data_IF_931839923550
#
_entry.id   IF_931839923550
#
_cell.length_a   1.000
_cell.length_b   1.000
_cell.length_c   1.000
_cell.angle_alpha   90.00
_cell.angle_beta   90.00
_cell.angle_gamma   90.00
#
_symmetry.space_group_name_H-M   'P 1'
#
loop_
_entity.id
_entity.type
_entity.pdbx_description
1 polymer ?
#
# COMPACT_ATOMS: atom_id res chain seq x y z
N UNK A 1 -13.14 3.89 -10.05
CA UNK A 1 -14.77 3.75 -9.77
C UNK A 1 -14.75 5.49 -9.46
N UNK A 2 -15.99 6.42 -9.57
CA UNK A 2 -15.81 7.23 -9.79
C UNK A 2 -17.13 7.73 -8.70
N UNK A 3 -17.81 6.63 -8.08
CA UNK A 3 -19.25 7.35 -7.52
C UNK A 3 -18.50 7.22 -6.25
N UNK A 4 -19.26 8.35 -5.02
CA UNK A 4 -19.18 8.72 -3.21
C UNK A 4 -19.39 7.23 -3.26
N UNK A 5 -18.56 7.06 -2.29
CA UNK A 5 -18.63 5.54 -1.14
C UNK A 5 -19.49 5.64 0.22
N UNK A 6 -20.22 4.88 0.15
CA UNK A 6 -20.89 5.30 1.70
C UNK A 6 -19.79 4.18 2.66
N UNK A 7 -19.73 5.07 3.93
CA UNK A 7 -18.76 4.25 4.77
C UNK A 7 -19.34 4.23 6.02
N UNK A 8 -20.01 3.51 7.13
CA UNK A 8 -20.51 3.45 8.46
C UNK A 8 -19.47 2.99 9.03
N UNK A 9 -18.85 3.73 9.91
CA UNK A 9 -17.83 3.71 11.06
C UNK A 9 -18.74 2.91 11.75
N UNK A 10 -18.24 1.62 12.51
CA UNK A 10 -18.84 1.12 14.14
C UNK A 10 -18.26 1.49 15.03
N UNK A 11 -18.77 1.21 16.29
CA UNK A 11 -18.35 1.89 17.36
C UNK A 11 -17.53 1.06 17.79
N UNK A 12 -16.08 1.17 18.59
CA UNK A 12 -15.04 0.11 19.46
C UNK A 12 -16.40 -0.65 20.19
N UNK A 13 -15.73 -1.73 19.84
CA UNK A 13 -15.74 -3.20 20.93
C UNK A 13 -14.51 -3.33 22.14
N UNK A 14 -14.56 -3.44 23.10
CA UNK A 14 -13.75 -3.50 24.09
C UNK A 14 -12.73 -5.17 23.95
N UNK A 15 -12.58 -4.83 23.14
CA UNK A 15 -11.82 -6.58 22.49
C UNK A 15 -10.62 -6.71 21.90
N UNK A 16 -9.64 -7.37 22.63
CA UNK A 16 -8.49 -7.48 21.84
C UNK A 16 -8.52 -8.58 20.79
N UNK A 17 -7.87 -7.94 19.80
CA UNK A 17 -7.63 -9.29 18.32
C UNK A 17 -6.56 -9.87 18.59
N UNK A 18 -5.80 -9.61 19.65
CA UNK A 18 -4.43 -11.01 19.84
C UNK A 18 -5.48 -11.68 20.17
N UNK A 19 -6.47 -12.07 20.70
CA UNK A 19 -7.59 -13.03 21.63
C UNK A 19 -8.55 -13.88 20.93
N UNK A 20 -8.24 -14.73 20.50
CA UNK A 20 -8.90 -15.65 19.94
C UNK A 20 -10.65 -15.26 20.36
N UNK A 21 -10.80 -15.47 22.08
CA UNK A 21 -11.89 -15.64 22.30
C UNK A 21 -12.61 -14.20 22.50
N UNK A 22 -11.84 -13.37 22.49
CA UNK A 22 -12.55 -12.00 21.84
C UNK A 22 -12.80 -11.54 20.47
N UNK A 23 -12.06 -12.58 19.61
CA UNK A 23 -12.41 -12.38 18.19
C UNK A 23 -13.86 -12.96 17.46
N UNK A 24 -13.89 -14.03 18.48
CA UNK A 24 -14.86 -14.99 17.93
C UNK A 24 -16.12 -14.06 18.85
N UNK A 25 -15.85 -13.23 19.89
CA UNK A 25 -17.24 -12.14 20.16
C UNK A 25 -17.51 -11.44 19.41
N UNK A 26 -16.12 -10.79 18.76
CA UNK A 26 -16.09 -9.57 17.67
C UNK A 26 -17.43 -10.28 16.33
N UNK A 27 -17.24 -11.25 16.04
CA UNK A 27 -17.61 -12.19 14.91
C UNK A 27 -18.95 -12.34 15.11
N UNK A 28 -19.36 -12.76 16.54
CA UNK A 28 -20.84 -13.21 16.86
C UNK A 28 -21.57 -11.39 16.78
N UNK A 29 -20.67 -10.72 17.23
CA UNK A 29 -21.58 -9.29 17.60
C UNK A 29 -21.75 -8.64 16.00
N UNK A 30 -20.56 -9.38 14.97
CA UNK A 30 -20.80 -8.71 13.40
C UNK A 30 -22.14 -9.83 12.79
N UNK A 31 -21.96 -10.98 12.94
CA UNK A 31 -23.02 -11.74 12.54
C UNK A 31 -24.43 -11.08 12.64
N UNK A 32 -24.56 -11.11 14.00
CA UNK A 32 -26.24 -10.54 14.97
C UNK A 32 -26.49 -9.09 14.13
N UNK A 33 -25.50 -8.02 13.89
CA UNK A 33 -25.62 -7.03 13.08
C UNK A 33 -25.96 -6.85 11.45
N UNK A 34 -25.31 -8.09 11.22
CA UNK A 34 -25.58 -8.56 9.90
C UNK A 34 -27.12 -9.07 9.50
N UNK A 35 -27.37 -10.10 10.89
CA UNK A 35 -28.67 -10.83 10.51
C UNK A 35 -29.99 -9.28 10.47
N UNK A 36 -29.69 -8.49 11.37
CA UNK A 36 -30.59 -7.33 11.62
C UNK A 36 -30.63 -6.61 10.85
N UNK A 37 -29.56 -6.20 9.93
CA UNK A 37 -29.22 -5.58 8.76
C UNK A 37 -30.15 -5.50 7.71
N UNK A 38 -29.71 -6.73 7.52
CA UNK A 38 -30.92 -7.64 6.45
C UNK A 38 -32.08 -7.88 6.25
N UNK A 39 -32.29 -8.62 7.71
CA UNK A 39 -34.03 -8.52 8.35
C UNK A 39 -34.32 -7.33 7.92
N UNK A 40 -33.81 -6.05 8.64
CA UNK A 40 -34.49 -4.53 8.67
C UNK A 40 -34.70 -4.03 7.31
N UNK A 41 -33.78 -4.39 6.70
CA UNK A 41 -33.85 -3.67 5.28
C UNK A 41 -34.37 -4.58 3.70
N UNK A 42 -34.09 -5.69 3.46
CA UNK A 42 -35.18 -6.72 3.24
C UNK A 42 -35.93 -7.65 3.03
N UNK A 43 -36.09 -7.71 4.34
CA UNK A 43 -37.41 -9.04 5.22
C UNK A 43 -37.21 -10.27 5.07
N UNK A 44 -36.06 -10.40 4.87
CA UNK A 44 -35.27 -11.29 5.33
C UNK A 44 -34.09 -11.74 5.24
N UNK A 45 -33.59 -12.71 6.05
CA UNK A 45 -31.94 -12.62 6.38
C UNK A 45 -31.48 -13.23 5.38
N UNK A 46 -32.27 -14.78 4.03
CA UNK A 46 -31.84 -15.52 2.94
C UNK A 46 -31.06 -14.81 2.14
N UNK A 47 -30.61 -13.54 2.15
CA UNK A 47 -29.73 -13.12 1.31
C UNK A 47 -28.38 -12.56 1.83
N UNK A 48 -28.61 -12.60 2.84
CA UNK A 48 -27.19 -12.83 3.56
C UNK A 48 -26.30 -13.97 2.86
N UNK A 49 -27.04 -14.90 3.20
CA UNK A 49 -26.63 -16.70 2.91
C UNK A 49 -26.68 -16.68 1.71
N UNK A 50 -27.40 -16.13 0.76
CA UNK A 50 -27.14 -16.35 -0.88
C UNK A 50 -26.12 -15.44 -0.99
N UNK A 51 -25.88 -13.84 -1.05
CA UNK A 51 -24.53 -13.32 -1.46
C UNK A 51 -23.33 -13.21 -0.55
N UNK A 52 -23.55 -13.34 0.98
CA UNK A 52 -22.29 -13.49 1.81
C UNK A 52 -22.29 -12.05 1.86
N UNK A 53 -21.15 -11.36 2.52
CA UNK A 53 -20.47 -10.25 2.95
C UNK A 53 -19.22 -10.61 2.81
N UNK A 54 -17.92 -9.69 2.58
CA UNK A 54 -16.80 -9.52 2.46
C UNK A 54 -16.11 -9.50 3.32
N UNK A 55 -15.24 -10.08 4.11
CA UNK A 55 -14.85 -9.54 4.90
C UNK A 55 -13.37 -9.26 4.54
N UNK A 56 -12.52 -8.20 5.18
CA UNK A 56 -11.22 -7.57 4.93
C UNK A 56 -11.07 -6.83 5.69
N UNK A 57 -8.99 -6.70 5.58
CA UNK A 57 -8.37 -6.00 7.11
C UNK A 57 -6.91 -6.08 6.49
N UNK A 58 -6.12 -5.65 7.71
CA UNK A 58 -4.74 -5.54 7.42
C UNK A 58 -4.40 -7.38 8.16
N UNK A 59 -2.98 -7.41 8.06
CA UNK A 59 -2.61 -8.76 8.19
C UNK A 59 -3.32 -10.12 9.15
N UNK A 60 -3.25 -9.23 10.40
CA UNK A 60 -3.72 -9.57 11.75
C UNK A 60 -5.18 -9.75 11.55
N UNK A 61 -5.94 -8.85 11.09
CA UNK A 61 -7.66 -9.15 11.29
C UNK A 61 -7.77 -10.62 10.11
N UNK A 62 -7.09 -10.45 9.18
CA UNK A 62 -7.30 -11.78 8.30
C UNK A 62 -6.92 -13.01 8.74
N UNK A 63 -5.70 -12.88 9.43
CA UNK A 63 -5.70 -14.50 10.16
C UNK A 63 -6.47 -14.45 11.30
N UNK A 64 -6.63 -13.70 12.11
CA UNK A 64 -7.73 -13.55 13.16
C UNK A 64 -9.06 -14.63 12.62
N UNK A 65 -9.72 -13.24 11.44
CA UNK A 65 -10.92 -13.55 11.10
C UNK A 65 -10.93 -15.50 10.73
N UNK A 66 -10.14 -15.88 9.54
CA UNK A 66 -9.69 -17.28 9.18
C UNK A 66 -9.63 -18.21 10.67
N UNK A 67 -8.98 -17.79 11.41
CA UNK A 67 -8.57 -18.99 12.51
C UNK A 67 -9.86 -18.90 13.00
N UNK A 68 -10.86 -17.68 13.16
CA UNK A 68 -11.97 -18.02 14.30
C UNK A 68 -12.91 -18.80 13.19
N UNK A 69 -13.00 -18.79 11.97
CA UNK A 69 -14.17 -19.49 11.32
C UNK A 69 -13.64 -21.07 11.26
N UNK A 70 -12.11 -21.38 10.99
CA UNK A 70 -11.75 -22.39 10.95
C UNK A 70 -12.16 -23.31 12.48
N UNK A 71 -11.83 -22.13 13.74
CA UNK A 71 -12.59 -22.73 14.99
C UNK A 71 -13.87 -23.49 14.74
N UNK A 72 -14.48 -22.71 14.43
CA UNK A 72 -15.74 -23.17 14.21
C UNK A 72 -16.16 -24.07 12.97
N UNK A 73 -15.28 -24.57 12.33
CA UNK A 73 -15.38 -25.38 11.01
C UNK A 73 -16.89 -26.60 10.92
N UNK A 74 -16.85 -27.17 12.51
CA UNK A 74 -17.07 -28.71 12.80
C UNK A 74 -19.13 -28.04 13.48
N UNK A 75 -19.20 -26.58 12.96
CA UNK A 75 -20.57 -26.20 13.81
C UNK A 75 -21.76 -26.37 13.00
N UNK A 76 -22.63 -27.15 13.73
CA UNK A 76 -24.08 -27.53 13.22
C UNK A 76 -24.53 -26.68 11.91
N UNK A 77 -24.54 -25.52 12.44
CA UNK A 77 -25.27 -24.58 11.09
C UNK A 77 -24.20 -23.60 10.49
N UNK A 78 -24.52 -23.39 9.03
CA UNK A 78 -24.23 -22.45 9.03
C UNK A 78 -23.42 -20.83 8.90
N UNK A 79 -24.98 -20.43 9.48
CA UNK A 79 -24.61 -18.91 10.63
C UNK A 79 -23.67 -19.17 11.75
N UNK A 80 -23.48 -20.61 12.13
CA UNK A 80 -22.20 -20.63 13.36
C UNK A 80 -21.45 -21.06 12.94
N UNK A 81 -21.07 -21.42 11.76
CA UNK A 81 -19.81 -21.61 10.82
C UNK A 81 -18.98 -20.38 10.25
N UNK A 82 -20.11 -18.97 10.25
CA UNK A 82 -19.81 -18.01 9.59
C UNK A 82 -19.50 -17.80 8.12
N UNK A 83 -20.49 -18.86 7.42
CA UNK A 83 -20.08 -19.31 6.22
C UNK A 83 -20.24 -17.94 5.08
N UNK A 84 -21.49 -17.11 5.74
CA UNK A 84 -21.25 -16.03 4.80
C UNK A 84 -20.66 -14.99 4.49
N UNK A 85 -19.57 -14.83 5.79
CA UNK A 85 -18.22 -13.91 5.68
C UNK A 85 -17.35 -14.45 5.04
N UNK A 86 -17.64 -13.84 3.81
CA UNK A 86 -17.01 -14.47 2.61
C UNK A 86 -16.62 -13.97 1.43
N UNK A 87 -15.15 -13.69 0.43
CA UNK A 87 -13.79 -14.51 1.53
C UNK A 87 -13.46 -13.45 2.19
N UNK A 88 -12.51 -13.97 3.36
CA UNK A 88 -11.67 -13.31 4.03
C UNK A 88 -10.14 -12.73 3.53
N UNK A 89 -10.09 -11.56 2.95
CA UNK A 89 -9.14 -11.07 2.56
C UNK A 89 -8.19 -9.98 2.95
N UNK A 90 -6.88 -10.23 2.43
CA UNK A 90 -6.38 -9.02 2.75
C UNK A 90 -5.95 -7.50 2.18
N UNK A 91 -6.19 -6.55 2.66
CA UNK A 91 -6.05 -4.96 2.41
C UNK A 91 -5.16 -4.14 2.00
N UNK A 92 -5.02 -3.53 1.18
CA UNK A 92 -4.03 -3.05 0.01
C UNK A 92 -2.80 -2.18 1.15
N UNK A 93 -2.96 -0.70 1.87
CA UNK A 93 -2.30 -0.18 2.18
C UNK A 93 -1.68 -0.78 2.77
N UNK A 94 -1.46 -1.03 3.58
CA UNK A 94 -0.29 -2.36 4.93
C UNK A 94 0.68 -3.08 3.85
N UNK A 95 0.37 -3.65 2.77
CA UNK A 95 0.95 -4.53 2.02
C UNK A 95 2.18 -3.25 0.68
N UNK A 96 1.38 -1.95 0.30
CA UNK A 96 1.82 -0.79 0.23
C UNK A 96 2.90 -0.38 0.88
N UNK A 97 2.97 -0.15 2.24
CA UNK A 97 3.96 0.25 3.13
C UNK A 97 5.28 -0.87 3.13
N UNK A 98 4.47 -2.22 3.34
CA UNK A 98 5.70 -3.66 3.41
C UNK A 98 6.51 -3.60 2.26
N UNK A 99 5.67 -3.10 0.86
CA UNK A 99 6.77 -3.01 -0.51
C UNK A 99 7.68 -1.65 0.05
N UNK A 100 7.24 -0.44 0.48
CA UNK A 100 7.91 0.33 0.71
C UNK A 100 9.23 -0.26 1.34
N UNK A 101 9.07 -0.49 2.73
CA UNK A 101 9.67 -1.10 3.56
C UNK A 101 11.10 -1.92 3.05
N UNK A 102 10.29 -2.83 2.40
CA UNK A 102 11.75 -3.68 1.23
C UNK A 102 12.60 -3.48 0.65
N UNK A 103 11.91 -1.72 0.24
CA UNK A 103 12.85 -1.36 -0.96
C UNK A 103 13.46 -0.51 -0.38
N UNK A 104 13.76 -0.05 0.83
CA UNK A 104 14.47 0.59 1.65
C UNK A 104 15.50 -0.48 2.30
N UNK A 105 15.06 -1.91 2.39
CA UNK A 105 15.94 -2.61 3.54
C UNK A 105 16.68 -3.10 2.36
N UNK A 106 16.67 -3.34 0.79
CA UNK A 106 17.42 -3.20 -0.47
C UNK A 106 18.25 -2.08 -0.59
N UNK A 107 17.91 -1.01 -0.32
CA UNK A 107 18.52 -0.17 -1.17
C UNK A 107 18.85 1.40 -0.29
N UNK A 108 18.71 1.43 1.43
CA UNK A 108 19.06 2.59 2.39
C UNK A 108 20.20 1.57 3.16
N UNK A 109 20.69 2.46 3.36
CA UNK A 109 22.12 2.15 4.51
C UNK A 109 22.41 3.72 4.72
N UNK A 110 22.38 3.64 5.99
CA UNK A 110 22.87 5.03 6.59
C UNK A 110 24.42 5.04 6.19
N UNK A 111 25.32 4.33 6.33
CA UNK A 111 27.19 4.76 5.98
C UNK A 111 26.50 5.20 4.54
N UNK A 112 26.03 4.94 3.87
CA UNK A 112 25.92 5.88 2.16
C UNK A 112 25.80 7.09 2.19
N UNK A 113 25.57 7.74 3.20
CA UNK A 113 25.30 9.11 3.13
C UNK A 113 25.97 10.44 2.25
N UNK A 114 27.58 9.71 2.37
CA UNK A 114 28.37 9.97 1.24
C UNK A 114 28.43 9.94 -0.06
N UNK A 115 27.64 8.85 -0.53
CA UNK A 115 27.68 8.06 -1.68
C UNK A 115 26.82 8.66 -2.39
N UNK A 116 26.90 9.55 -3.21
CA UNK A 116 25.92 10.15 -4.65
C UNK A 116 24.81 9.65 -5.04
N UNK A 117 23.99 10.11 -4.99
CA UNK A 117 22.64 9.23 -6.05
C UNK A 117 21.97 8.00 -5.31
N UNK A 118 22.63 7.81 -3.89
CA UNK A 118 21.82 7.12 -3.01
C UNK A 118 20.80 7.25 -2.20
N UNK A 119 20.11 7.27 -1.64
CA UNK A 119 18.94 7.22 -1.05
C UNK A 119 19.21 8.07 0.51
N UNK A 120 20.27 7.20 1.10
CA UNK A 120 20.53 7.82 2.58
C UNK A 120 21.53 9.65 2.00
N UNK A 121 22.28 9.56 0.54
CA UNK A 121 22.62 11.16 0.21
C UNK A 121 21.36 12.17 -0.19
N UNK A 122 20.83 11.56 -0.41
CA UNK A 122 19.71 12.49 -0.90
C UNK A 122 18.78 12.64 0.52
N UNK A 123 18.55 11.94 1.00
CA UNK A 123 18.08 12.33 2.90
C UNK A 123 18.85 13.13 3.43
N UNK A 124 20.22 13.24 3.26
CA UNK A 124 20.94 13.87 4.07
C UNK A 124 20.75 15.58 3.22
N UNK A 125 21.32 14.97 1.66
CA UNK A 125 21.17 16.56 1.34
C UNK A 125 20.07 17.75 1.56
N UNK A 126 18.93 17.06 1.84
CA UNK A 126 17.30 17.36 2.02
C UNK A 126 17.06 17.62 3.18
N UNK A 127 18.12 17.04 4.06
CA UNK A 127 17.59 17.80 5.59
C UNK A 127 16.25 16.66 6.18
N UNK A 128 16.03 15.73 5.36
CA UNK A 128 14.97 14.70 5.40
C UNK A 128 15.43 14.11 6.97
N UNK A 129 15.27 14.04 8.06
CA UNK A 129 16.03 13.25 9.65
C UNK A 129 14.99 12.34 9.72
N UNK A 130 13.33 12.24 8.86
CA UNK A 130 12.40 11.40 9.39
C UNK A 130 12.42 10.49 8.79
N UNK A 131 13.16 10.33 7.39
CA UNK A 131 14.06 9.27 6.85
C UNK A 131 14.63 8.81 7.22
N UNK A 132 14.72 7.38 8.27
CA UNK A 132 15.63 6.89 8.89
C UNK A 132 15.73 5.05 8.55
N UNK A 133 15.32 4.91 7.60
CA UNK A 133 15.05 3.43 7.09
C UNK A 133 13.89 3.01 8.08
N UNK A 134 13.28 2.93 8.76
CA UNK A 134 12.01 2.35 9.33
C UNK A 134 10.90 3.08 8.81
N UNK A 135 10.48 2.60 7.99
CA UNK A 135 9.34 2.95 6.52
C UNK A 135 8.14 3.23 7.53
N UNK A 136 7.68 1.86 8.42
CA UNK A 136 5.99 1.54 8.59
C UNK A 136 5.75 2.54 9.81
N UNK A 137 6.92 2.95 11.06
CA UNK A 137 6.70 4.41 11.99
C UNK A 137 7.01 5.31 11.42
N UNK A 138 7.30 5.76 9.85
CA UNK A 138 7.36 7.03 9.41
C UNK A 138 7.24 6.97 7.75
N UNK A 139 5.65 6.58 7.82
CA UNK A 139 5.33 6.10 6.42
C UNK A 139 5.06 7.24 5.54
N UNK A 140 4.82 8.52 5.86
CA UNK A 140 4.68 9.64 5.06
C UNK A 140 5.52 9.80 4.46
N UNK A 141 6.45 10.31 6.14
CA UNK A 141 8.08 10.91 5.15
C UNK A 141 8.57 10.01 4.59
N UNK A 142 8.67 9.02 4.64
CA UNK A 142 9.45 7.71 3.50
C UNK A 142 8.73 7.51 2.30
N UNK A 143 7.18 7.93 2.14
CA UNK A 143 6.48 7.25 0.79
C UNK A 143 6.70 8.78 -0.16
N UNK A 144 6.98 10.14 0.67
CA UNK A 144 6.72 11.09 -0.10
C UNK A 144 8.46 11.52 -0.89
N UNK A 145 9.39 11.29 -0.15
CA UNK A 145 10.85 11.53 0.14
C UNK A 145 11.27 10.17 -0.80
N UNK A 146 10.67 9.24 -1.10
CA UNK A 146 11.17 8.34 -2.55
C UNK A 146 10.18 8.54 -3.39
N UNK A 147 8.85 8.95 -3.42
CA UNK A 147 8.08 9.59 -4.68
C UNK A 147 8.95 11.05 -5.52
N UNK A 148 9.71 11.57 -4.66
CA UNK A 148 10.54 12.83 -4.69
C UNK A 148 11.57 12.48 -5.59
N UNK A 149 12.58 11.46 -4.95
CA UNK A 149 13.40 10.89 -5.81
C UNK A 149 13.22 10.30 -7.10
N UNK A 150 12.36 9.22 -7.06
CA UNK A 150 11.87 8.43 -8.57
C UNK A 150 11.08 9.03 -9.10
N UNK A 151 10.56 9.99 -9.05
CA UNK A 151 10.27 11.37 -10.01
C UNK A 151 11.09 11.62 -10.83
N UNK A 152 12.29 12.22 -10.23
CA UNK A 152 13.21 13.33 -10.55
C UNK A 152 14.10 11.99 -11.53
N UNK A 153 14.47 10.93 -10.81
CA UNK A 153 15.31 9.84 -11.85
C UNK A 153 14.48 9.57 -12.67
N UNK A 154 13.31 9.53 -13.00
CA UNK A 154 12.60 9.01 -14.32
C UNK A 154 12.75 10.54 -15.03
N UNK A 155 12.34 11.84 -15.12
CA UNK A 155 12.93 12.82 -15.02
C UNK A 155 14.45 12.64 -16.16
N UNK A 156 15.47 12.21 -14.74
CA UNK A 156 16.75 11.86 -15.72
C UNK A 156 17.03 10.87 -16.83
N UNK A 157 16.05 10.14 -17.09
CA UNK A 157 16.13 8.74 -17.56
C UNK A 157 15.74 9.52 -18.91
N UNK A 158 15.29 10.15 -18.81
CA UNK A 158 14.20 11.35 -20.36
C UNK A 158 15.16 12.22 -20.62
N UNK A 159 15.97 12.83 -20.07
CA UNK A 159 17.18 13.66 -20.31
C UNK A 159 18.13 13.60 -20.82
N UNK A 160 18.45 12.23 -20.11
CA UNK A 160 19.77 11.44 -21.08
C UNK A 160 19.62 10.73 -22.12
N UNK A 161 18.44 10.00 -22.35
CA UNK A 161 18.16 9.41 -23.79
C UNK A 161 17.94 10.69 -24.91
N UNK A 162 17.54 11.43 -24.65
CA UNK A 162 16.25 12.56 -25.24
C UNK A 162 18.29 13.50 -25.62
N UNK A 163 19.13 13.58 -24.92
CA UNK A 163 20.57 14.31 -24.80
C UNK A 163 19.72 15.80 -24.35
N UNK A 164 19.07 16.01 -23.35
CA UNK A 164 18.54 17.13 -23.05
C UNK A 164 19.55 17.86 -21.95
N UNK A 165 19.65 19.08 -22.04
CA UNK A 165 19.85 20.11 -20.86
C UNK A 165 18.75 20.74 -20.08
N UNK A 166 19.45 21.11 -18.60
CA UNK A 166 18.48 21.88 -17.68
C UNK A 166 18.38 23.46 -17.90
N UNK A 167 19.13 23.83 -19.10
CA UNK A 167 19.21 25.32 -19.27
C UNK A 167 18.05 25.14 -20.84
N UNK A 168 18.07 24.41 -21.84
CA UNK A 168 17.55 24.02 -22.36
C UNK A 168 16.19 24.97 -22.53
N UNK A 169 15.26 25.94 -23.10
CA UNK A 169 14.17 26.79 -22.55
C UNK A 169 13.31 26.15 -23.65
N UNK A 170 13.48 25.31 -24.64
CA UNK A 170 12.48 25.05 -25.65
C UNK A 170 13.45 23.07 -26.26
N UNK A 171 12.62 22.04 -25.08
CA UNK A 171 12.98 21.02 -25.59
C UNK A 171 11.75 20.39 -26.97
N UNK A 172 10.82 20.95 -27.04
CA UNK A 172 9.92 20.58 -28.14
C UNK A 172 9.95 21.69 -29.47
N UNK A 173 10.17 20.47 -30.48
CA UNK A 173 9.91 21.16 -32.01
C UNK A 173 8.60 22.16 -31.52
N UNK A 174 9.13 23.34 -32.24
CA UNK A 174 7.99 24.09 -32.62
C UNK A 174 6.21 23.54 -33.05
N UNK A 175 6.77 22.64 -33.90
CA UNK A 175 5.63 21.79 -34.26
C UNK A 175 4.65 21.05 -33.77
N UNK A 176 4.96 20.70 -32.48
CA UNK A 176 4.80 19.68 -31.41
C UNK A 176 3.68 20.99 -31.21
N UNK A 177 4.30 22.04 -30.79
CA UNK A 177 3.63 22.78 -29.45
C UNK A 177 2.07 23.10 -30.17
N UNK A 178 1.99 23.31 -31.77
CA UNK A 178 1.32 23.54 -32.48
C UNK A 178 0.25 22.66 -32.89
N UNK A 179 0.22 21.40 -32.80
CA UNK A 179 -0.01 20.05 -33.43
C UNK A 179 -1.60 19.97 -32.39
N UNK A 180 -2.26 19.19 -32.72
CA UNK A 180 -3.27 18.83 -32.20
C UNK A 180 -3.46 17.95 -31.06
N UNK A 181 -3.75 17.56 -30.08
CA UNK A 181 -4.27 16.95 -29.04
C UNK A 181 -3.67 15.92 -28.83
N UNK A 182 -4.22 15.26 -29.94
CA UNK A 182 -4.09 13.91 -30.49
C UNK A 182 -2.77 13.62 -30.97
N UNK A 183 -1.85 14.60 -31.56
CA UNK A 183 -0.71 14.34 -32.28
C UNK A 183 0.09 14.27 -31.08
N UNK A 184 -0.23 15.42 -30.08
CA UNK A 184 0.83 15.52 -28.59
C UNK A 184 0.79 14.37 -27.85
N UNK A 185 -0.50 13.56 -27.62
CA UNK A 185 -0.89 12.33 -26.92
C UNK A 185 -0.21 10.83 -27.41
N UNK A 186 -0.47 11.22 -28.86
CA UNK A 186 0.18 9.91 -30.10
C UNK A 186 2.35 10.28 -29.36
N UNK A 187 2.70 11.56 -29.38
CA UNK A 187 4.17 12.04 -29.15
C UNK A 187 4.48 11.75 -28.12
N UNK A 188 3.52 11.57 -27.21
CA UNK A 188 4.40 11.21 -25.65
C UNK A 188 4.15 9.87 -24.84
N UNK A 189 3.04 9.54 -25.68
CA UNK A 189 3.36 7.52 -25.86
C UNK A 189 4.37 7.20 -26.67
N UNK A 190 4.75 7.64 -27.66
CA UNK A 190 6.34 7.02 -28.40
C UNK A 190 7.26 7.10 -27.86
N UNK A 191 7.68 8.69 -27.07
CA UNK A 191 8.44 9.03 -26.17
C UNK A 191 8.82 8.21 -24.73
N UNK A 192 7.70 7.92 -24.40
CA UNK A 192 7.46 7.01 -22.95
C UNK A 192 7.98 5.65 -23.52
N UNK A 193 7.71 5.07 -24.34
CA UNK A 193 7.34 3.83 -24.70
C UNK A 193 9.23 3.62 -24.92
N UNK A 194 10.12 4.36 -25.87
CA UNK A 194 11.48 4.81 -26.05
C UNK A 194 12.32 4.70 -24.45
N UNK A 195 11.75 5.44 -23.24
CA UNK A 195 12.51 5.45 -22.52
C UNK A 195 12.46 4.02 -21.70
N UNK A 196 10.97 3.36 -21.85
CA UNK A 196 10.67 2.59 -21.42
C UNK A 196 11.52 1.13 -22.00
N UNK A 197 11.55 1.10 -22.90
CA UNK A 197 12.43 0.14 -23.89
C UNK A 197 14.07 0.54 -23.67
N UNK A 198 14.59 1.68 -23.49
CA UNK A 198 15.76 1.97 -23.33
C UNK A 198 16.45 1.56 -21.53
N UNK A 199 15.86 1.54 -20.91
CA UNK A 199 16.39 1.32 -19.53
C UNK A 199 15.47 -0.12 -19.21
N UNK A 200 14.82 -0.45 -19.61
CA UNK A 200 14.10 -1.91 -19.13
C UNK A 200 12.87 -1.66 -18.27
N UNK A 201 12.39 -1.02 -18.74
CA UNK A 201 11.72 -0.39 -16.78
C UNK A 201 10.79 -1.32 -16.54
N UNK A 202 9.89 -2.18 -17.28
CA UNK A 202 8.74 -2.91 -16.78
C UNK A 202 9.28 -4.72 -17.10
N UNK A 203 10.66 -4.77 -17.79
CA UNK A 203 10.79 -6.67 -17.73
C UNK A 203 11.84 -6.66 -16.52
N UNK A 204 10.90 -7.58 -15.77
CA UNK A 204 11.73 -7.91 -14.34
C UNK A 204 12.56 -9.29 -15.46
N UNK A 205 13.90 -9.00 -15.58
CA UNK A 205 14.72 -9.59 -17.08
C UNK A 205 16.33 -9.15 -16.37
N UNK A 206 16.83 -9.54 -17.78
CA UNK A 206 18.41 -9.99 -17.32
C UNK A 206 19.04 -8.39 -17.29
N UNK A 207 19.76 -8.73 -15.96
CA UNK A 207 20.45 -7.65 -15.63
C UNK A 207 21.57 -7.18 -16.68
N UNK A 208 21.80 -5.63 -16.39
CA UNK A 208 22.51 -5.17 -17.45
C UNK A 208 24.00 -5.95 -16.45
N UNK A 209 25.27 -6.06 -17.67
CA UNK A 209 26.61 -6.70 -17.19
C UNK A 209 27.06 -5.77 -16.62
N UNK A 210 27.12 -4.04 -16.65
CA UNK A 210 27.62 -2.63 -16.51
C UNK A 210 28.10 -3.11 -15.09
N UNK A 211 29.58 -2.95 -14.88
CA UNK A 211 29.91 -2.94 -13.84
C UNK A 211 30.07 -1.28 -13.07
N UNK A 212 29.08 -0.91 -13.31
CA UNK A 212 28.79 1.02 -12.97
C UNK A 212 27.91 0.94 -11.67
N UNK A 213 28.28 0.59 -10.32
CA UNK A 213 27.30 0.36 -9.68
C UNK A 213 25.87 1.63 -9.41
N UNK A 214 26.49 2.40 -9.79
CA UNK A 214 25.73 3.57 -9.60
C UNK A 214 24.47 3.27 -10.49
N UNK A 215 24.94 3.27 -11.92
CA UNK A 215 23.69 3.05 -12.98
C UNK A 215 22.87 2.14 -12.29
N UNK A 216 23.61 1.07 -11.82
CA UNK A 216 23.15 -0.20 -11.41
C UNK A 216 21.57 -0.15 -10.14
N UNK A 217 22.28 0.66 -9.50
CA UNK A 217 21.38 1.02 -8.23
C UNK A 217 20.49 2.15 -8.71
N UNK A 218 20.70 2.89 -9.10
CA UNK A 218 19.56 4.45 -9.51
C UNK A 218 19.06 3.62 -11.08
N UNK A 219 18.75 2.29 -11.81
CA UNK A 219 17.85 2.10 -12.17
C UNK A 219 16.82 1.21 -11.78
N UNK A 220 17.22 0.21 -10.68
CA UNK A 220 16.80 -0.56 -9.63
C UNK A 220 16.11 0.18 -8.56
N UNK A 221 16.47 1.13 -8.37
CA UNK A 221 15.50 2.13 -7.53
C UNK A 221 14.57 2.87 -8.59
N UNK A 222 14.89 3.02 -9.27
CA UNK A 222 13.55 3.54 -10.52
C UNK A 222 13.02 2.33 -10.95
N UNK A 223 12.78 1.60 -11.02
CA UNK A 223 11.90 -0.05 -11.20
C UNK A 223 11.09 -0.19 -9.98
N UNK A 224 11.64 -0.21 -9.35
CA UNK A 224 11.02 -0.21 -7.78
C UNK A 224 9.71 1.05 -7.49
N UNK A 225 10.63 1.99 -7.60
CA UNK A 225 9.53 3.28 -7.47
C UNK A 225 8.48 3.39 -8.73
N UNK A 226 8.64 2.76 -9.80
CA UNK A 226 7.70 3.18 -10.91
C UNK A 226 6.32 2.22 -10.59
N UNK A 227 7.05 0.82 -9.94
CA UNK A 227 6.04 -0.26 -9.40
C UNK A 227 5.34 0.81 -8.33
N UNK A 228 5.74 0.89 -7.39
CA UNK A 228 5.19 2.15 -6.14
C UNK A 228 4.24 3.13 -6.77
N UNK A 229 4.49 3.70 -7.65
CA UNK A 229 3.65 5.40 -8.49
C UNK A 229 2.85 4.82 -8.98
N UNK A 230 2.91 3.30 -9.69
CA UNK A 230 1.60 2.52 -10.24
C UNK A 230 0.59 1.41 -9.44
N UNK A 231 0.97 1.33 -8.03
CA UNK A 231 0.63 0.90 -6.99
C UNK A 231 -0.66 2.01 -6.57
N UNK A 232 0.16 3.29 -6.52
CA UNK A 232 -0.72 4.05 -5.92
C UNK A 232 -2.32 4.83 -6.66
N UNK A 233 -1.21 4.62 -8.46
CA UNK A 233 -2.18 5.77 -9.14
C UNK A 233 -3.44 4.46 -9.58
N UNK A 234 -2.96 2.97 -9.18
CA UNK A 234 -3.99 1.88 -9.27
C UNK A 234 -5.12 2.53 -8.71
N UNK A 235 -4.57 2.41 -7.42
CA UNK A 235 -5.91 2.91 -6.06
C UNK A 235 -6.39 4.04 -6.61
N UNK A 236 -5.88 5.32 -7.07
CA UNK A 236 -6.62 6.48 -7.31
C UNK A 236 -7.80 6.34 -8.43
N UNK A 237 -7.22 5.82 -9.46
CA UNK A 237 -8.13 5.42 -10.20
C UNK A 237 -9.32 4.98 -10.33
N UNK A 238 -9.27 3.72 -9.91
CA UNK A 238 -10.18 2.91 -9.26
C UNK A 238 -9.93 1.74 -9.78
N UNK A 239 -8.66 1.26 -10.32
CA UNK A 239 -8.27 0.19 -11.81
C UNK A 239 -8.44 -1.02 -11.48
N UNK A 240 -9.45 -1.81 -10.79
CA UNK A 240 -9.51 -2.94 -10.73
C UNK A 240 -8.66 -4.19 -11.84
N UNK A 241 -8.42 -3.75 -12.63
CA UNK A 241 -7.79 -4.76 -13.58
C UNK A 241 -6.43 -4.70 -13.51
N UNK A 242 -5.53 -3.86 -12.60
CA UNK A 242 -4.10 -3.53 -12.76
C UNK A 242 -3.96 -4.20 -11.24
N UNK A 243 -4.66 -4.54 -10.25
CA UNK A 243 -4.87 -5.08 -8.79
C UNK A 243 -3.94 -5.98 -8.81
N UNK A 244 -4.16 -7.56 -9.34
CA UNK A 244 -4.08 -8.64 -9.73
C UNK A 244 -2.22 -8.48 -10.62
N UNK A 245 -1.82 -7.48 -11.49
CA UNK A 245 -0.47 -7.11 -11.82
C UNK A 245 0.08 -6.75 -10.56
N UNK A 246 -0.15 -5.48 -10.30
CA UNK A 246 0.60 -5.35 -9.09
C UNK A 246 1.38 -6.25 -8.36
N UNK A 247 0.32 -7.03 -7.74
CA UNK A 247 0.46 -8.30 -6.45
C UNK A 247 1.04 -9.12 -7.02
N UNK A 248 1.54 -9.43 -8.37
CA UNK A 248 2.10 -10.38 -9.04
C UNK A 248 3.41 -9.86 -9.11
N UNK A 249 3.54 -8.61 -9.44
CA UNK A 249 5.05 -7.87 -9.48
C UNK A 249 5.90 -7.95 -7.68
N UNK A 250 4.96 -7.43 -6.60
CA UNK A 250 4.85 -7.43 -5.71
C UNK A 250 5.81 -8.84 -4.91
N UNK A 251 5.02 -10.16 -5.87
CA UNK A 251 5.45 -11.57 -5.46
C UNK A 251 7.39 -11.51 -5.13
N UNK A 252 8.20 -11.46 -6.50
CA UNK A 252 9.39 -11.38 -6.46
C UNK A 252 10.19 -10.71 -5.62
N UNK A 253 9.67 -9.42 -5.54
CA UNK A 253 10.08 -8.32 -4.21
C UNK A 253 9.97 -9.07 -3.29
N UNK A 254 8.88 -9.91 -2.58
CA UNK A 254 8.61 -10.14 -1.12
C UNK A 254 9.56 -11.54 -0.90
N UNK A 255 9.76 -12.05 -1.80
CA UNK A 255 11.01 -13.70 -2.05
C UNK A 255 12.10 -13.52 -2.08
N UNK A 256 12.50 -12.18 -2.71
CA UNK A 256 13.69 -12.35 -2.41
C UNK A 256 14.38 -11.66 -1.16
N UNK A 257 13.40 -11.18 -0.46
CA UNK A 257 13.85 -10.47 0.75
C UNK A 257 14.04 -11.48 1.80
N UNK A 258 12.38 -12.42 1.64
CA UNK A 258 12.36 -13.56 2.28
C UNK A 258 11.33 -14.35 1.97
N UNK A 259 11.61 -15.87 2.11
CA UNK A 259 10.24 -17.09 1.18
C UNK A 259 9.16 -17.44 2.55
N UNK A 260 9.61 -16.50 3.33
CA UNK A 260 8.98 -16.25 4.75
C UNK A 260 7.70 -15.11 4.65
N UNK A 261 8.01 -14.20 4.00
CA UNK A 261 7.19 -13.21 4.14
C UNK A 261 6.14 -13.47 4.36
N UNK A 262 5.03 -12.71 5.14
CA UNK A 262 3.35 -12.86 5.31
C UNK A 262 2.90 -11.91 3.96
N UNK A 263 3.10 -11.03 3.31
CA UNK A 263 2.64 -10.23 2.81
C UNK A 263 2.96 -11.03 1.65
N UNK A 264 4.07 -12.15 1.22
CA UNK A 264 3.78 -12.59 -0.05
C UNK A 264 3.17 -13.64 -0.05
N UNK A 265 2.31 -14.27 0.95
CA UNK A 265 1.41 -15.29 1.37
C UNK A 265 0.64 -14.48 0.81
N UNK A 266 -0.29 -13.41 1.22
CA UNK A 266 -1.18 -12.54 0.95
C UNK A 266 -1.22 -12.37 -0.22
N UNK A 267 -0.15 -12.12 -0.89
CA UNK A 267 -0.32 -11.56 -2.57
C UNK A 267 -1.04 -12.96 -2.77
N UNK A 268 -0.17 -14.00 -2.75
CA UNK A 268 -0.72 -15.22 -3.22
C UNK A 268 -2.13 -16.18 -2.59
N UNK A 269 -2.77 -15.65 -1.86
CA UNK A 269 -3.30 -16.26 -1.53
C UNK A 269 -4.85 -15.14 -2.52
N UNK A 270 -4.58 -14.03 -2.17
CA UNK A 270 -5.45 -13.08 -2.59
C UNK A 270 -5.64 -12.94 -4.63
N UNK A 271 -4.81 -13.30 -4.79
CA UNK A 271 -4.79 -13.60 -6.65
C UNK A 271 -4.97 -14.70 -6.54
N UNK A 272 -4.70 -16.01 -5.95
CA UNK A 272 -5.46 -16.96 -6.19
C UNK A 272 -7.11 -16.78 -6.08
N UNK A 273 -7.61 -16.59 -4.56
CA UNK A 273 -8.70 -16.63 -4.56
C UNK A 273 -9.90 -15.60 -5.61
N UNK A 274 -9.16 -14.84 -5.85
CA UNK A 274 -9.62 -13.86 -6.99
C UNK A 274 -9.90 -14.20 -8.04
N UNK A 275 -8.77 -14.98 -8.73
CA UNK A 275 -8.50 -15.65 -10.32
C UNK A 275 -8.80 -17.03 -10.44
N UNK A 276 -9.47 -17.77 -9.14
CA UNK A 276 -9.36 -19.42 -9.65
C UNK A 276 -10.62 -19.30 -8.46
N UNK A 277 -11.01 -18.92 -7.02
CA UNK A 277 -12.40 -19.80 -6.39
C UNK A 277 -13.53 -18.62 -6.41
N UNK A 278 -13.17 -17.58 -6.58
CA UNK A 278 -14.56 -16.36 -6.04
C UNK A 278 -15.23 -16.40 -7.33
N UNK A 279 -16.66 -16.42 -7.18
CA UNK A 279 -17.61 -15.94 -8.25
C UNK A 279 -17.69 -14.83 -9.03
N UNK A 280 -17.85 -14.86 -9.94
CA UNK A 280 -17.51 -13.68 -10.58
C UNK A 280 -17.99 -12.56 -9.76
N UNK A 281 -19.19 -11.89 -9.48
CA UNK A 281 -19.80 -11.20 -8.56
C UNK A 281 -18.95 -10.83 -7.39
N UNK A 282 -18.71 -12.39 -6.55
CA UNK A 282 -17.45 -11.68 -5.40
C UNK A 282 -16.31 -11.25 -5.54
N UNK A 283 -15.61 -12.01 -6.93
CA UNK A 283 -14.22 -11.16 -7.70
C UNK A 283 -14.35 -9.70 -7.77
N UNK A 284 -15.46 -9.24 -8.51
CA UNK A 284 -15.92 -7.84 -8.72
C UNK A 284 -16.11 -7.31 -7.24
N UNK A 285 -16.97 -7.52 -6.19
CA UNK A 285 -17.03 -7.36 -5.12
C UNK A 285 -15.66 -7.00 -4.28
N UNK A 286 -14.86 -7.83 -4.23
CA UNK A 286 -13.19 -7.85 -3.87
C UNK A 286 -12.29 -6.71 -3.77
N UNK A 287 -12.40 -6.70 -5.52
CA UNK A 287 -11.88 -6.12 -6.15
C UNK A 287 -11.31 -4.74 -5.76
N UNK A 288 -13.61 -4.40 -6.09
CA UNK A 288 -13.89 -2.89 -5.93
C UNK A 288 -14.04 -2.60 -4.13
N UNK A 289 -14.44 -3.60 -3.24
CA UNK A 289 -14.40 -3.37 -2.20
C UNK A 289 -12.82 -2.77 -1.32
N UNK A 290 -11.62 -3.31 -1.82
CA UNK A 290 -10.62 -3.02 -1.53
C UNK A 290 -10.42 -0.99 -1.62
N UNK A 291 -11.13 -0.11 -1.98
CA UNK A 291 -10.85 0.69 -2.66
C UNK A 291 -12.06 1.71 -2.16
N UNK A 292 -12.09 2.98 -1.49
CA UNK A 292 -13.11 3.90 -0.78
C UNK A 292 -12.93 5.23 -1.69
N UNK A 293 -14.03 5.64 -2.07
CA UNK A 293 -14.27 6.83 -2.95
C UNK A 293 -14.92 7.85 -1.88
N UNK A 294 -13.99 8.43 -0.92
CA UNK A 294 -14.69 9.39 -0.01
C UNK A 294 -16.10 10.92 -0.37
N UNK A 295 -15.04 11.22 -2.01
CA UNK A 295 -15.36 12.54 -1.91
C UNK A 295 -16.32 12.36 -3.21
N UNK A 296 -15.91 11.23 -4.07
CA UNK A 296 -16.68 10.96 -5.50
C UNK A 296 -15.65 11.78 -6.27
N UNK A 297 -16.39 11.43 -7.69
CA UNK A 297 -15.26 11.69 -8.86
C UNK A 297 -13.69 10.85 -8.92
N UNK A 298 -13.13 10.89 -10.40
CA UNK A 298 -12.02 10.43 -10.80
C UNK A 298 -11.13 10.88 -10.33
N UNK A 299 -9.76 10.01 -10.20
CA UNK A 299 -8.66 9.54 -9.16
C UNK A 299 -9.02 10.04 -7.47
N UNK A 300 -10.06 9.96 -6.96
CA UNK A 300 -10.20 10.01 -5.40
C UNK A 300 -10.33 8.78 -4.72
N UNK A 301 -10.43 7.61 -5.34
CA UNK A 301 -10.36 6.69 -4.50
C UNK A 301 -8.73 6.48 -3.77
N UNK A 302 -9.06 5.64 -2.08
CA UNK A 302 -7.83 5.62 -1.54
C UNK A 302 -8.04 4.04 -0.70
N UNK A 303 -7.31 3.49 -0.30
CA UNK A 303 -6.97 1.67 0.25
C UNK A 303 -8.46 1.97 1.31
N UNK A 304 -8.89 1.20 1.05
CA UNK A 304 -10.24 1.04 2.59
C UNK A 304 -9.32 0.88 3.75
N UNK A 305 -8.23 -0.30 3.98
CA UNK A 305 -7.58 -0.30 5.64
C UNK A 305 -6.91 0.86 6.00
N UNK A 306 -6.78 2.26 5.00
CA UNK A 306 -5.79 3.21 5.00
C UNK A 306 -7.45 4.60 5.98
N UNK A 307 -8.71 4.13 4.98
CA UNK A 307 -9.68 4.83 5.68
C UNK A 307 -10.02 4.25 7.27
N UNK A 308 -9.58 2.91 7.15
CA UNK A 308 -10.03 2.50 8.61
C UNK A 308 -9.01 2.71 9.06
N UNK A 309 -7.46 2.95 9.06
CA UNK A 309 -6.19 3.84 9.52
C UNK A 309 -7.03 5.52 10.28
N UNK A 310 -7.94 6.33 9.48
CA UNK A 310 -7.88 7.52 9.57
C UNK A 310 -9.06 7.44 10.71
N UNK A 311 -10.08 6.54 10.61
CA UNK A 311 -11.15 6.13 11.41
C UNK A 311 -10.76 6.00 13.01
N UNK A 312 -9.70 4.91 13.06
CA UNK A 312 -9.12 5.01 14.68
C UNK A 312 -8.07 5.81 14.96
N UNK A 313 -7.51 6.87 13.88
CA UNK A 313 -6.92 8.06 14.75
C UNK A 313 -8.26 8.91 15.38
N UNK A 314 -9.12 9.28 14.42
CA UNK A 314 -10.05 9.98 14.95
C UNK A 314 -11.12 9.47 16.31
N UNK A 315 -11.18 8.31 16.46
CA UNK A 315 -11.39 7.48 17.69
C UNK A 315 -10.79 8.17 18.95
N UNK A 316 -9.07 7.69 18.39
CA UNK A 316 -8.38 7.63 19.59
C UNK A 316 -8.32 9.08 20.40
N UNK A 317 -8.41 10.16 19.31
CA UNK A 317 -8.86 11.43 19.53
C UNK A 317 -9.62 11.93 20.51
N UNK A 318 -11.04 11.58 19.92
CA UNK A 318 -12.12 11.52 20.62
C UNK A 318 -11.73 10.82 22.24
N UNK A 319 -11.29 9.43 22.26
CA UNK A 319 -10.87 8.96 23.63
C UNK A 319 -10.63 9.85 24.48
N UNK A 320 -8.95 10.26 23.65
CA UNK A 320 -8.25 11.49 24.22
C UNK A 320 -9.00 12.23 25.09
N UNK A 321 -9.72 13.05 24.84
CA UNK A 321 -11.04 14.27 24.84
C UNK A 321 -11.82 13.87 25.91
N UNK A 322 -11.89 12.97 26.27
CA UNK A 322 -12.70 12.30 27.49
C UNK A 322 -12.15 12.36 28.69
N UNK A 323 -10.39 12.77 28.50
CA UNK A 323 -10.15 13.12 30.03
C UNK A 323 -10.07 11.92 31.40
N UNK A 324 -10.38 12.68 31.98
CA UNK A 324 -10.69 11.51 33.32
C UNK A 324 -11.89 11.24 33.59
N UNK A 325 -12.87 11.34 32.55
CA UNK A 325 -13.91 10.23 32.30
C UNK A 325 -14.29 8.82 31.18
N UNK A 326 -13.34 8.14 31.30
CA UNK A 326 -12.91 7.42 30.55
C UNK A 326 -13.34 6.12 30.99
N UNK A 327 -14.60 5.59 30.95
CA UNK A 327 -15.48 4.33 30.96
C UNK A 327 -15.77 3.58 29.45
N UNK A 328 -15.72 2.33 29.68
CA UNK A 328 -16.21 1.57 28.49
C UNK A 328 -17.85 1.94 27.93
N UNK A 329 -18.50 2.71 29.00
CA UNK A 329 -19.89 3.01 28.28
C UNK A 329 -19.49 4.63 27.25
N UNK A 330 -18.64 5.71 27.84
CA UNK A 330 -18.55 6.83 27.27
C UNK A 330 -17.61 6.51 26.03
N UNK A 331 -16.23 5.63 25.82
CA UNK A 331 -15.93 5.29 24.93
C UNK A 331 -16.75 4.62 23.89
N UNK A 332 -17.39 3.52 23.78
CA UNK A 332 -18.83 3.59 22.87
C UNK A 332 -19.39 4.44 22.81
N UNK A 333 -19.79 5.33 23.31
CA UNK A 333 -20.75 6.59 23.14
C UNK A 333 -20.43 6.96 22.15
N UNK A 334 -18.85 7.80 22.41
CA UNK A 334 -17.89 8.84 21.87
C UNK A 334 -17.67 8.35 20.14
N UNK A 335 -16.97 7.11 20.52
CA UNK A 335 -16.80 6.40 19.07
C UNK A 335 -18.37 5.94 18.62
N UNK A 336 -19.12 5.88 18.64
CA UNK A 336 -20.22 5.62 18.04
C UNK A 336 -20.80 6.92 17.10
N UNK A 337 -20.41 8.36 17.46
CA UNK A 337 -20.74 9.53 17.67
C UNK A 337 -19.61 10.16 16.38
N UNK A 338 -18.48 9.64 16.39
CA UNK A 338 -17.25 10.15 16.05
C UNK A 338 -17.37 10.57 14.64
N UNK A 339 -18.02 9.96 13.39
CA UNK A 339 -18.45 10.75 12.27
C UNK A 339 -19.12 12.09 11.99
N UNK A 340 -20.54 12.00 13.41
CA UNK A 340 -21.03 13.08 13.39
C UNK A 340 -20.26 14.19 13.94
N UNK A 341 -19.52 13.99 15.26
CA UNK A 341 -18.92 14.85 16.17
C UNK A 341 -17.75 15.60 15.09
N UNK A 342 -17.07 14.57 13.78
CA UNK A 342 -16.00 15.18 12.60
C UNK A 342 -16.49 16.19 11.88
N UNK A 343 -18.12 15.80 11.88
CA UNK A 343 -19.05 16.42 10.46
C UNK A 343 -19.17 18.05 10.91
N UNK A 344 -19.61 17.89 12.34
CA UNK A 344 -20.17 19.75 12.92
C UNK A 344 -18.87 19.86 13.26
N UNK A 345 -17.46 19.68 13.86
CA UNK A 345 -16.59 20.41 13.29
C UNK A 345 -16.05 20.73 12.67
N UNK A 346 -16.09 20.15 11.10
CA UNK A 346 -15.83 20.68 10.01
C UNK A 346 -16.62 21.56 9.76
N UNK A 347 -17.82 21.47 9.67
CA UNK A 347 -18.79 22.86 9.36
C UNK A 347 -18.60 23.53 10.49
N UNK A 348 -17.84 23.59 11.32
CA UNK A 348 -18.06 24.97 12.66
C UNK A 348 -17.27 25.46 12.06
N UNK A 349 -15.77 24.89 11.80
CA UNK A 349 -14.46 25.83 11.44
C UNK A 349 -14.65 26.42 9.83
N UNK A 350 -15.64 25.68 8.89
CA UNK A 350 -15.62 26.56 7.72
C UNK A 350 -16.82 27.63 7.67
N UNK A 351 -18.00 27.67 8.91
CA UNK A 351 -18.55 28.77 9.21
C UNK A 351 -17.92 29.68 9.35
N UNK A 352 -16.86 29.25 10.51
CA UNK A 352 -16.24 30.62 11.14
C UNK A 352 -14.36 30.79 10.51
N UNK A 353 -14.41 30.37 9.35
CA UNK A 353 -13.18 30.87 8.22
C UNK A 353 -11.64 30.25 9.47
N UNK A 354 -11.76 29.43 10.64
CA UNK A 354 -10.65 28.57 11.22
C UNK A 354 -9.89 28.08 10.27
N UNK A 355 -8.60 28.63 9.94
CA UNK A 355 -7.55 27.78 9.49
C UNK A 355 -7.46 26.12 10.15
N UNK A 356 -7.45 25.50 9.52
CA UNK A 356 -7.23 24.19 9.44
C UNK A 356 -5.70 24.05 10.16
N UNK A 357 -5.66 23.47 11.72
CA UNK A 357 -4.06 23.71 11.86
C UNK A 357 -3.33 22.79 10.83
N UNK A 358 -2.57 23.21 10.44
CA UNK A 358 -1.45 23.05 9.77
C UNK A 358 -0.41 22.21 10.70
N UNK A 359 -0.77 20.95 10.58
CA UNK A 359 -0.13 19.70 11.45
C UNK A 359 1.19 20.31 11.16
N UNK A 360 1.95 19.49 12.49
CA UNK A 360 3.43 19.59 12.22
C UNK A 360 4.22 18.13 11.20
N UNK A 361 3.72 18.32 9.85
CA UNK A 361 4.30 17.51 9.07
C UNK A 361 5.53 17.67 8.92
N UNK A 362 6.67 16.84 8.80
CA UNK A 362 7.64 16.71 8.30
C UNK A 362 7.92 17.33 7.45
N UNK A 363 8.97 18.17 7.16
CA UNK A 363 9.31 19.38 6.16
C UNK A 363 8.93 19.03 4.93
N UNK A 364 7.58 19.63 4.32
CA UNK A 364 6.50 19.34 3.14
C UNK A 364 7.97 19.50 1.75
N UNK A 365 8.06 18.48 1.14
CA UNK A 365 8.68 18.86 -0.08
C UNK A 365 8.18 19.94 -0.38
N UNK A 366 8.64 20.73 -0.88
CA UNK A 366 9.71 21.82 -1.56
C UNK A 366 9.61 22.04 -3.11
N UNK A 367 9.07 22.96 -3.99
CA UNK A 367 10.18 22.82 -5.31
C UNK A 367 11.41 23.29 -4.97
N UNK A 368 11.80 23.62 -3.70
CA UNK A 368 13.37 23.91 -3.78
C UNK A 368 13.98 22.43 -3.63
N UNK A 369 13.45 21.28 -2.70
CA UNK A 369 13.80 19.87 -3.02
C UNK A 369 14.47 19.44 -3.99
N UNK A 370 12.64 19.66 -5.25
CA UNK A 370 12.96 19.24 -6.30
C UNK A 370 14.29 19.55 -6.87
N UNK A 371 14.02 20.81 -6.84
CA UNK A 371 15.25 21.51 -8.16
C UNK A 371 16.39 21.20 -7.54
N UNK A 372 16.65 21.54 -6.72
CA UNK A 372 17.83 20.50 -5.75
C UNK A 372 18.98 19.38 -6.24
N UNK A 373 17.03 18.22 -6.07
CA UNK A 373 16.92 17.04 -6.58
C UNK A 373 17.77 16.68 -8.05
N UNK A 374 16.79 17.33 -9.23
CA UNK A 374 17.01 17.60 -10.19
C UNK A 374 18.42 18.40 -10.83
N UNK A 375 19.04 19.28 -10.29
CA UNK A 375 20.23 20.14 -10.97
C UNK A 375 21.24 19.06 -10.05
N UNK A 376 21.71 18.35 -8.86
CA UNK A 376 21.82 17.53 -8.42
C UNK A 376 22.51 16.01 -9.84
N UNK A 377 21.20 15.48 -9.97
CA UNK A 377 20.89 13.84 -10.79
C UNK A 377 21.69 14.32 -11.77
N UNK A 378 21.27 15.90 -12.33
CA UNK A 378 22.27 16.36 -13.85
C UNK A 378 23.41 16.42 -13.57
N UNK A 379 24.21 16.66 -12.91
CA UNK A 379 25.79 16.76 -12.59
C UNK A 379 26.02 15.77 -12.21
N UNK A 380 25.96 14.14 -11.45
CA UNK A 380 25.52 13.19 -11.30
C UNK A 380 25.75 12.26 -12.33
N UNK A 381 24.81 12.45 -13.38
CA UNK A 381 24.49 11.64 -14.47
C UNK A 381 23.76 9.79 -14.24
N UNK A 382 23.32 9.30 -13.43
CA UNK A 382 23.14 8.55 -13.25
C UNK A 382 23.08 7.05 -14.05
N UNK A 383 22.07 7.57 -15.15
CA UNK A 383 22.04 6.89 -16.19
C UNK A 383 23.03 7.14 -17.36
N UNK A 384 23.81 7.27 -17.08
CA UNK A 384 25.05 7.34 -18.56
C UNK A 384 26.11 6.60 -17.49
N UNK A 385 26.18 5.03 -18.24
CA UNK A 385 26.81 4.18 -18.04
C UNK A 385 28.35 4.80 -17.71
N UNK A 386 29.59 4.43 -17.15
CA UNK A 386 30.67 5.06 -17.10
C UNK A 386 31.67 4.33 -15.89
N UNK A 387 32.43 3.28 -16.50
CA UNK A 387 32.84 2.04 -15.92
C UNK A 387 33.68 2.43 -14.70
N UNK A 388 33.19 1.42 -13.87
CA UNK A 388 33.61 1.03 -12.42
C UNK A 388 33.26 1.97 -11.49
N UNK A 389 32.44 3.16 -11.81
CA UNK A 389 31.90 3.73 -11.09
C UNK A 389 31.20 3.22 -9.94
N UNK A 390 31.63 3.59 -8.63
CA UNK A 390 31.29 2.82 -7.34
C UNK A 390 30.25 3.45 -6.78
N UNK A 391 29.25 3.08 -5.66
CA UNK A 391 28.54 2.96 -5.20
C UNK A 391 28.13 2.56 -3.59
N UNK A 392 27.83 2.60 -2.73
CA UNK A 392 27.66 1.73 -1.55
C UNK A 392 27.01 0.59 -1.36
N UNK A 393 26.28 -0.07 -2.72
CA UNK A 393 25.70 -1.24 -2.71
C UNK A 393 26.73 -2.20 -3.96
N UNK A 394 27.37 -2.71 -3.85
CA UNK A 394 28.48 -3.57 -4.39
C UNK A 394 27.59 -5.04 -5.08
N UNK A 395 27.64 -5.35 -5.91
CA UNK A 395 27.05 -6.42 -6.79
C UNK A 395 25.46 -5.67 -6.20
N UNK A 396 24.87 -5.49 -6.57
CA UNK A 396 23.51 -4.77 -6.91
C UNK A 396 23.44 -4.99 -8.51
N UNK A 397 22.60 -5.67 -8.96
CA UNK A 397 22.65 -5.52 -10.22
C UNK A 397 21.28 -4.55 -10.68
N UNK A 398 21.41 -3.88 -12.04
CA UNK A 398 20.13 -3.53 -12.29
C UNK A 398 18.38 -3.32 -12.43
N UNK A 399 18.22 -4.82 -12.62
CA UNK A 399 17.28 -5.13 -12.51
C UNK A 399 16.24 -5.76 -10.84
N UNK A 400 15.52 -5.35 -9.93
CA UNK A 400 15.42 -5.87 -9.49
C UNK A 400 15.13 -7.60 -9.11
N UNK A 401 15.46 -8.20 -8.08
CA UNK A 401 15.27 -9.74 -7.91
C UNK A 401 15.44 -10.79 -9.12
N UNK A 402 16.74 -9.69 -9.73
CA UNK A 402 17.55 -11.23 -10.74
C UNK A 402 18.45 -12.29 -9.71
N UNK A 403 19.02 -11.64 -8.84
CA UNK A 403 19.32 -12.67 -7.86
C UNK A 403 18.39 -13.65 -7.30
N UNK A 404 17.10 -13.93 -7.79
CA UNK A 404 16.23 -15.47 -7.04
C UNK A 404 16.68 -16.35 -7.72
N UNK A 405 16.80 -17.52 -6.40
CA UNK A 405 16.46 -18.77 -7.53
C UNK A 405 15.13 -19.04 -7.76
N UNK A 406 14.82 -18.41 -8.91
CA UNK A 406 13.62 -19.19 -9.63
C UNK A 406 13.13 -21.16 -8.99
N UNK A 407 13.32 -21.58 -9.45
CA UNK A 407 13.40 -23.20 -9.43
C UNK A 407 13.03 -23.35 -7.37
N UNK A 408 13.51 -22.36 -6.89
CA UNK A 408 12.99 -22.44 -5.15
C UNK A 408 12.01 -21.66 -4.99
N UNK A 409 11.52 -20.40 -5.63
CA UNK A 409 10.92 -19.43 -5.73
C UNK A 409 9.58 -20.45 -6.54
N UNK A 410 9.70 -21.40 -7.58
CA UNK A 410 8.36 -22.23 -8.09
C UNK A 410 7.91 -23.26 -6.77
N UNK A 411 9.14 -24.01 -6.66
CA UNK A 411 8.60 -25.09 -5.51
C UNK A 411 7.89 -24.46 -4.14
N UNK A 412 8.52 -22.96 -3.62
CA UNK A 412 7.65 -22.73 -2.43
C UNK A 412 6.37 -21.65 -2.99
N UNK A 413 6.36 -21.51 -3.82
CA UNK A 413 4.72 -21.21 -4.32
C UNK A 413 3.78 -22.33 -4.84
N UNK A 414 4.20 -23.33 -4.97
CA UNK A 414 3.58 -24.61 -5.27
C UNK A 414 3.01 -24.93 -4.08
N UNK A 415 3.61 -24.96 -2.75
CA UNK A 415 3.78 -25.22 -1.34
C UNK A 415 2.45 -24.05 -0.65
N UNK A 416 2.42 -22.66 -0.80
CA UNK A 416 1.65 -21.89 -0.62
C UNK A 416 0.67 -22.30 -1.66
N UNK A 417 0.44 -22.32 -2.59
CA UNK A 417 -1.00 -23.01 -3.53
C UNK A 417 -1.34 -24.07 -2.79
N UNK A 418 -0.80 -24.88 -2.41
CA UNK A 418 -1.10 -26.02 -1.93
C UNK A 418 -1.94 -26.01 -0.17
N UNK A 419 -1.35 -24.78 0.60
CA UNK A 419 -2.05 -24.83 1.61
C UNK A 419 -3.59 -23.99 1.12
N UNK A 420 -3.09 -22.72 0.20
CA UNK A 420 -4.54 -21.85 0.01
C UNK A 420 -5.42 -22.86 -0.51
N UNK A 421 -5.20 -23.65 -1.15
CA UNK A 421 -5.89 -24.71 -1.59
C UNK A 421 -6.44 -25.83 -0.55
N UNK A 422 -5.89 -26.11 0.31
CA UNK A 422 -6.24 -26.56 2.05
C UNK A 422 -7.28 -26.21 2.59
N UNK A 423 -6.88 -24.49 2.48
CA UNK A 423 -7.90 -23.66 3.37
C UNK A 423 -9.48 -23.96 2.77
N UNK A 424 -9.24 -23.87 1.46
CA UNK A 424 -10.63 -24.26 0.85
C UNK A 424 -10.99 -25.22 0.14
N UNK A 425 -10.30 -26.62 0.61
CA UNK A 425 -10.59 -28.26 0.48
C UNK A 425 -10.82 -28.86 2.04
N UNK A 426 -11.91 -28.93 2.20
CA UNK A 426 -12.37 -29.67 3.72
C UNK A 426 -11.50 -30.02 4.05
N UNK A 427 -10.40 -29.88 5.43
CA UNK A 427 -10.63 -30.75 6.76
C UNK A 427 -8.96 -31.67 6.71
N UNK A 428 -8.60 -31.69 7.58
CA UNK A 428 -7.29 -32.06 8.11
C UNK A 428 -6.03 -31.72 7.09
N UNK A 429 -5.28 -30.85 8.34
CA UNK A 429 -3.84 -31.46 8.97
C UNK A 429 -3.53 -30.61 10.23
N UNK A 430 -3.33 -30.77 10.96
CA UNK A 430 -2.36 -29.59 12.02
C UNK A 430 -0.95 -29.62 11.52
N UNK A 431 -0.37 -28.35 11.40
CA UNK A 431 0.91 -28.50 12.23
C UNK A 431 1.21 -26.77 13.01
N UNK A 432 1.52 -26.54 14.09
CA UNK A 432 1.64 -25.58 14.09
C UNK A 432 2.63 -24.77 14.45
N UNK A 433 3.13 -23.31 13.93
CA UNK A 433 3.35 -22.11 14.87
C UNK A 433 4.85 -22.36 15.43
N UNK A 434 5.94 -22.14 15.23
CA UNK A 434 6.60 -21.26 16.19
C UNK A 434 7.34 -20.31 15.37
N UNK A 435 7.26 -19.31 15.37
CA UNK A 435 7.91 -18.01 15.70
C UNK A 435 6.95 -17.29 16.01
N UNK A 436 8.37 -16.67 17.38
CA UNK A 436 7.78 -15.63 18.57
C UNK A 436 7.20 -14.65 18.24
N UNK A 437 6.54 -14.33 19.11
CA UNK A 437 5.79 -12.49 19.55
C UNK A 437 7.15 -12.12 19.76
N UNK A 438 7.81 -11.11 18.96
CA UNK A 438 8.74 -9.88 19.33
C UNK A 438 7.43 -9.02 19.73
N UNK A 439 7.09 -8.73 20.91
CA UNK A 439 6.38 -7.87 21.64
C UNK A 439 7.16 -6.33 21.73
N UNK A 440 7.05 -5.85 19.73
CA UNK A 440 7.19 -4.49 20.17
C UNK A 440 6.91 -3.75 20.79
N UNK A 441 8.02 -3.20 21.79
CA UNK A 441 7.76 -2.12 22.98
C UNK A 441 7.15 -1.19 22.23
N UNK A 442 5.69 -0.84 22.96
CA UNK A 442 5.20 0.52 22.57
C UNK A 442 6.20 2.08 23.10
N UNK A 443 7.10 2.23 21.82
CA UNK A 443 7.60 3.69 22.11
C UNK A 443 6.39 4.39 21.60
N UNK A 444 6.02 5.14 22.58
CA UNK A 444 5.36 6.45 22.83
C UNK A 444 5.71 7.28 22.29
N UNK A 445 6.40 7.84 20.98
CA UNK A 445 6.82 9.15 20.83
C UNK A 445 6.72 9.08 18.88
N UNK A 446 6.72 9.63 18.31
CA UNK A 446 6.23 10.58 16.85
C UNK A 446 4.42 9.43 16.00
N UNK A 447 3.61 10.07 16.62
CA UNK A 447 2.28 9.74 15.74
C UNK A 447 2.83 10.72 14.67
N UNK A 448 2.68 10.12 13.34
CA UNK A 448 2.90 10.97 12.13
C UNK A 448 1.95 11.58 11.38
N UNK A 449 1.15 12.49 11.44
CA UNK A 449 -0.17 12.84 11.06
C UNK A 449 -0.62 12.63 9.63
N UNK A 450 -1.20 11.92 8.93
CA UNK A 450 -1.90 11.48 7.92
C UNK A 450 -2.60 12.87 7.14
N UNK A 451 -2.88 12.95 6.09
CA UNK A 451 -3.74 14.56 5.94
C UNK A 451 -5.11 13.88 5.69
N UNK A 452 -6.04 14.79 6.41
CA UNK A 452 -7.39 14.79 7.23
C UNK A 452 -8.20 14.58 5.74
N UNK A 453 -8.62 13.24 5.49
CA UNK A 453 -9.31 12.49 4.47
C UNK A 453 -11.03 12.88 5.10
N UNK A 454 -11.71 13.96 4.68
CA UNK A 454 -12.67 13.86 4.93
C UNK A 454 -13.58 12.29 5.29
N UNK A 455 -14.06 12.06 6.28
CA UNK A 455 -15.26 10.70 5.88
C UNK A 455 -16.36 11.69 5.56
#
# INVERSE_FOLDING_TARGET
>A
MSQKSQVFQLPIQHKNEAKYEDILDVMDSYEKLLQKTFQESHGTVELLDKFGVITSGDQLTKVRFEGAKNLRLMSPTASRRLEHLRPVVIELWHLKQDYLEKTFKALYKMDSLDKLGTLAFWRNRLKKTDVNGKVKGHFNSHSEFFKLIVRELICEQAFELFNLNLEDNTPYPQNICKASRLTKEQKMRELTSEVLDKFDVMRIGVPSESNDELYNYSTNLTIRGLHYLQMEDTIKEGDISRIILNLKVCIPIFFAHSCLSKYLFECVDYITKVSCFLSPLDKLRVLEGSMVNLRGGQGNNIEADLVQEHSVRNQKELIRGLGANKSETAISAVTAAAPVIAKICMNFDAEHNIPKKASRHSKVISTEDKKVVSESLRKIRPFLITNGRKCAFSNLLSQPCSNINITKMDIDLDVMLGRVGRGYISVDNEEYDNDTADVGTDNEEDEEEMPDIPL
#
